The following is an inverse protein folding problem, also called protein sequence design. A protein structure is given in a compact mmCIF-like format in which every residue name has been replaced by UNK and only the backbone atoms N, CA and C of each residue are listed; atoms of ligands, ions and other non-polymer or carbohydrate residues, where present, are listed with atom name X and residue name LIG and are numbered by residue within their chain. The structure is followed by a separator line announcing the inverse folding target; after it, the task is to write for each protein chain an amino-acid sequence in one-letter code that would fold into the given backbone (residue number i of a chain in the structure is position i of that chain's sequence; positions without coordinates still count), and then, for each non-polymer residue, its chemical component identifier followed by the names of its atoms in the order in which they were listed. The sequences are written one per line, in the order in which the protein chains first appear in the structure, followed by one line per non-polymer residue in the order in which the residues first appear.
data_IF_152258116296
#
_entry.id   IF_152258116296
#
_cell.length_a   1.000
_cell.length_b   1.000
_cell.length_c   1.000
_cell.angle_alpha   90.00
_cell.angle_beta   90.00
_cell.angle_gamma   90.00
#
_symmetry.space_group_name_H-M   'P 1'
#
loop_
_entity.id
_entity.type
_entity.pdbx_description
1 polymer ?
#
# COMPACT_ATOMS: atom_id res chain seq x y z
N UNK A 1 6.46 -1.27 13.26
CA UNK A 1 5.85 -0.59 12.26
C UNK A 1 6.65 0.57 12.08
N UNK A 2 6.25 2.05 13.14
CA UNK A 2 6.61 3.01 12.80
C UNK A 2 8.35 3.08 11.69
N UNK A 3 9.49 2.15 12.15
CA UNK A 3 10.68 1.84 11.66
C UNK A 3 10.44 1.27 10.52
N UNK A 4 9.70 0.56 9.67
CA UNK A 4 9.15 0.07 8.73
C UNK A 4 8.34 1.28 7.75
N UNK A 5 7.28 1.91 7.88
CA UNK A 5 6.30 2.41 7.66
C UNK A 5 6.81 3.96 7.51
N UNK A 6 7.70 4.71 8.47
CA UNK A 6 7.90 5.90 8.37
C UNK A 6 7.04 7.16 8.96
N UNK A 7 5.95 6.56 9.36
CA UNK A 7 4.65 7.26 9.84
C UNK A 7 4.44 6.06 10.97
N UNK A 8 3.74 7.03 11.91
CA UNK A 8 3.39 6.61 13.42
C UNK A 8 1.94 6.54 13.04
N UNK A 9 1.69 4.37 12.78
CA UNK A 9 0.43 4.22 12.60
C UNK A 9 -0.90 4.65 13.66
N UNK A 10 -2.19 4.84 13.91
CA UNK A 10 -2.89 5.31 14.36
C UNK A 10 -3.40 3.91 14.79
N UNK A 11 -3.95 2.60 14.09
CA UNK A 11 -4.79 1.48 14.44
C UNK A 11 -3.93 0.69 12.92
N UNK A 12 -2.89 -0.07 13.20
CA UNK A 12 -2.34 -0.58 11.59
C UNK A 12 -3.40 -2.29 11.80
N UNK A 13 -3.53 -2.53 11.09
CA UNK A 13 -4.17 -3.70 10.60
C UNK A 13 -4.10 -4.41 9.17
N UNK A 14 -3.52 -5.35 9.24
CA UNK A 14 -4.15 -6.47 7.64
C UNK A 14 -5.38 -6.83 7.61
N UNK A 15 -5.60 -6.89 6.58
CA UNK A 15 -7.33 -7.30 6.15
C UNK A 15 -6.66 -8.82 6.44
N UNK A 16 -7.90 -9.48 6.46
CA UNK A 16 -8.65 -10.94 5.84
C UNK A 16 -8.94 -10.72 4.66
N UNK A 17 -9.07 -12.41 4.02
CA UNK A 17 -9.38 -12.31 2.36
C UNK A 17 -10.61 -11.39 2.40
N UNK A 18 -11.56 -11.16 2.76
CA UNK A 18 -12.56 -10.80 2.82
C UNK A 18 -12.36 -9.19 2.54
N UNK A 19 -11.65 -8.39 3.51
CA UNK A 19 -11.24 -7.15 3.47
C UNK A 19 -10.53 -6.90 2.29
N UNK A 20 -9.70 -7.74 2.08
CA UNK A 20 -8.85 -7.29 0.79
C UNK A 20 -9.53 -7.34 -0.59
N UNK A 21 -10.65 -8.57 -0.66
CA UNK A 21 -11.58 -8.44 -1.51
C UNK A 21 -12.26 -7.65 -1.74
N UNK A 22 -13.42 -7.09 -0.75
CA UNK A 22 -14.04 -5.63 -0.65
C UNK A 22 -12.88 -4.07 -0.65
N UNK A 23 -11.94 -3.72 0.17
CA UNK A 23 -11.45 -2.90 -0.44
C UNK A 23 -10.84 -2.97 -1.70
N UNK A 24 -10.32 -3.78 -2.04
CA UNK A 24 -9.93 -4.31 -3.81
C UNK A 24 -10.72 -3.84 -4.50
N UNK A 25 -12.14 -3.92 -4.31
CA UNK A 25 -13.33 -3.98 -5.23
C UNK A 25 -13.44 -2.29 -5.38
N UNK A 26 -13.78 -1.85 -4.39
CA UNK A 26 -13.65 -0.52 -4.40
C UNK A 26 -12.82 0.38 -5.05
N UNK A 27 -11.82 0.09 -3.98
CA UNK A 27 -10.43 0.86 -5.05
C UNK A 27 -10.25 0.65 -6.27
N UNK A 28 -10.24 -0.55 -6.87
CA UNK A 28 -10.56 -0.75 -8.50
C UNK A 28 -11.79 0.19 -9.03
N UNK A 29 -13.13 0.32 -8.56
CA UNK A 29 -14.13 0.85 -9.05
C UNK A 29 -14.18 2.17 -8.87
N UNK A 30 -13.28 2.81 -7.72
CA UNK A 30 -13.18 4.71 -8.29
C UNK A 30 -12.88 5.13 -9.05
N UNK A 31 -13.97 6.30 -9.01
CA UNK A 31 -14.46 7.18 -10.10
C UNK A 31 -13.97 8.43 -9.93
N UNK A 32 -14.45 9.14 -8.82
CA UNK A 32 -14.17 10.52 -8.70
C UNK A 32 -12.99 10.86 -8.70
N UNK A 33 -12.69 11.90 -9.40
CA UNK A 33 -11.25 12.38 -10.13
C UNK A 33 -10.52 13.07 -8.66
N UNK A 34 -11.29 13.57 -7.40
CA UNK A 34 -10.91 14.16 -6.66
C UNK A 34 -10.34 13.51 -5.58
N UNK A 35 -10.95 11.81 -5.70
CA UNK A 35 -9.75 10.60 -4.45
C UNK A 35 -8.81 10.26 -5.47
N UNK A 36 -9.44 9.99 -7.02
CA UNK A 36 -8.26 9.53 -7.73
C UNK A 36 -6.91 10.11 -7.69
N UNK A 37 -7.05 11.53 -7.67
CA UNK A 37 -6.11 12.83 -7.94
C UNK A 37 -5.23 13.03 -6.47
N UNK A 38 -5.85 12.08 -5.11
CA UNK A 38 -5.39 12.55 -4.09
C UNK A 38 -4.73 10.66 -3.79
N UNK A 39 -4.94 10.12 -4.14
CA UNK A 39 -4.75 8.20 -3.77
C UNK A 39 -4.16 7.82 -4.89
N UNK A 40 -4.22 8.39 -5.65
CA UNK A 40 -3.01 7.51 -6.56
C UNK A 40 -1.71 7.65 -6.62
N UNK A 41 -1.13 9.37 -6.54
CA UNK A 41 -0.25 9.87 -6.76
C UNK A 41 0.68 10.57 -7.73
N UNK A 42 1.80 10.79 -7.72
CA UNK A 42 2.94 10.98 -8.83
C UNK A 42 4.04 9.75 -8.73
N UNK A 43 3.98 9.66 -9.82
CA UNK A 43 5.72 9.02 -9.81
C UNK A 43 7.09 9.84 -9.10
N UNK A 44 7.57 9.70 -8.25
CA UNK A 44 8.35 10.40 -7.59
C UNK A 44 9.73 9.11 -7.57
N UNK A 45 11.04 9.53 -8.29
CA UNK A 45 12.05 8.78 -8.02
C UNK A 45 12.95 9.35 -6.65
N UNK A 46 12.61 10.29 -5.88
CA UNK A 46 12.89 10.27 -4.51
C UNK A 46 12.94 9.61 -3.60
N UNK A 47 11.09 9.06 -3.99
CA UNK A 47 10.67 8.10 -2.88
C UNK A 47 10.01 7.59 -3.85
N UNK A 48 10.17 6.14 -4.27
CA UNK A 48 9.54 5.68 -5.31
C UNK A 48 8.67 4.78 -4.01
N UNK A 49 7.32 4.48 -5.45
CA UNK A 49 7.03 4.73 -6.81
C UNK A 49 6.79 6.11 -6.61
N UNK A 50 6.03 6.61 -5.79
CA UNK A 50 5.42 8.35 -5.47
C UNK A 50 4.07 7.84 -5.96
N UNK A 51 4.02 6.84 -7.19
CA UNK A 51 2.31 6.82 -7.60
C UNK A 51 1.91 4.78 -7.21
N UNK A 52 0.63 4.92 -7.60
CA UNK A 52 0.23 3.32 -7.65
C UNK A 52 -0.92 3.27 -8.92
N UNK A 53 -0.91 2.46 -9.44
CA UNK A 53 -2.37 2.20 -10.40
C UNK A 53 -3.35 1.58 -9.90
N UNK A 54 -4.59 1.87 -9.59
CA UNK A 54 -5.37 1.49 -8.73
C UNK A 54 -5.63 -0.17 -9.26
N UNK A 55 -5.52 -0.57 -10.78
CA UNK A 55 -6.18 -1.56 -11.61
C UNK A 55 -4.90 -2.95 -11.60
N UNK A 56 -3.86 -2.34 -10.85
CA UNK A 56 -2.66 -3.30 -10.59
C UNK A 56 -2.33 -3.24 -9.41
N UNK A 57 -3.28 -3.23 -8.54
CA UNK A 57 -2.61 -2.87 -6.97
C UNK A 57 -4.06 -3.75 -6.00
N UNK A 58 -3.55 -4.82 -4.66
CA UNK A 58 -4.52 -4.97 -4.11
C UNK A 58 -4.28 -4.20 -2.54
N UNK A 59 -5.13 -4.02 -2.36
CA UNK A 59 -4.50 -3.37 -0.77
C UNK A 59 -4.70 -3.88 -0.04
N UNK A 60 -4.03 -4.69 1.23
CA UNK A 60 -3.54 -5.49 2.21
C UNK A 60 -4.25 -4.92 3.56
N UNK A 61 -4.05 -4.21 3.84
CA UNK A 61 -3.83 -3.58 5.11
C UNK A 61 -4.15 -2.05 5.52
N UNK A 62 -4.34 -1.33 6.29
CA UNK A 62 -4.35 0.53 6.69
C UNK A 62 -3.08 0.64 7.88
N UNK A 63 -2.43 1.80 7.82
CA UNK A 63 -1.73 2.05 9.12
C UNK A 63 -2.73 3.19 9.82
N UNK A 64 -3.64 3.04 9.42
CA UNK A 64 -4.79 4.48 9.98
C UNK A 64 -5.77 4.83 8.86
N UNK A 65 -6.43 6.17 8.79
CA UNK A 65 -6.84 6.66 8.30
C UNK A 65 -6.32 6.94 6.83
N UNK A 66 -6.42 6.97 5.80
CA UNK A 66 -6.06 7.44 4.25
C UNK A 66 -4.46 6.90 4.28
N UNK A 67 -3.78 5.58 5.09
CA UNK A 67 -2.82 4.93 5.20
C UNK A 67 -2.90 3.32 4.49
N UNK A 68 -3.55 3.62 3.47
CA UNK A 68 -3.54 2.04 2.80
C UNK A 68 -2.01 1.65 2.87
N UNK A 69 -2.16 0.37 2.81
CA UNK A 69 -1.05 -0.83 2.72
C UNK A 69 -1.41 -1.76 1.10
N UNK A 70 -0.49 -1.93 0.04
CA UNK A 70 -1.13 -2.36 -1.01
C UNK A 70 0.13 -3.22 -1.73
N UNK A 71 -0.09 -4.36 -1.76
CA UNK A 71 0.56 -5.07 -3.09
C UNK A 71 0.71 -4.44 -4.86
N UNK A 72 1.76 -3.77 -5.49
CA UNK A 72 2.47 -3.13 -6.75
C UNK A 72 2.79 -4.28 -7.47
N UNK A 73 1.45 -4.59 -7.92
CA UNK A 73 1.95 -5.59 -9.31
C UNK A 73 2.10 -5.23 -11.02
N UNK A 74 2.52 -3.42 -11.07
CA UNK A 74 2.88 -3.05 -11.98
C UNK A 74 4.45 -3.80 -12.71
N UNK A 75 5.48 -4.50 -11.65
CA UNK A 75 6.45 -4.81 -11.82
C UNK A 75 6.86 -6.28 -11.74
N UNK A 76 5.68 -7.16 -11.08
CA UNK A 76 5.74 -8.53 -11.65
C UNK A 76 4.88 -9.16 -10.70
N UNK A 77 4.42 -10.43 -11.24
CA UNK A 77 2.99 -10.89 -10.52
C UNK A 77 3.49 -12.23 -9.37
N UNK A 78 4.30 -12.39 -9.04
CA UNK A 78 4.91 -13.27 -8.34
C UNK A 78 5.48 -13.01 -6.97
N UNK A 79 5.94 -11.88 -7.24
CA UNK A 79 6.77 -11.27 -5.79
C UNK A 79 6.56 -9.58 -5.95
N UNK A 80 5.35 -9.05 -5.83
CA UNK A 80 4.68 -7.78 -6.04
C UNK A 80 5.50 -6.97 -4.73
N UNK A 81 6.43 -5.39 -4.67
CA UNK A 81 6.56 -5.02 -3.61
C UNK A 81 5.22 -4.79 -2.50
N UNK A 82 5.63 -4.40 -1.53
CA UNK A 82 4.87 -3.86 -0.84
C UNK A 82 4.79 -2.19 -0.54
N UNK A 83 3.78 -1.54 -0.89
CA UNK A 83 3.73 0.02 -1.01
C UNK A 83 3.07 0.29 0.17
N UNK A 84 3.10 1.56 0.26
CA UNK A 84 1.76 2.28 1.58
C UNK A 84 1.66 3.50 1.02
N UNK A 85 0.90 4.22 0.90
CA UNK A 85 0.27 5.70 1.23
C UNK A 85 0.44 6.29 2.30
N UNK A 86 1.78 7.30 2.13
CA UNK A 86 2.29 8.41 3.56
C UNK A 86 1.61 9.32 3.84
N UNK A 87 1.71 9.83 4.66
CA UNK A 87 0.23 10.92 5.46
C UNK A 87 1.08 12.36 4.83
N UNK A 88 1.91 12.58 3.99
CA UNK A 88 2.19 13.89 3.38
C UNK A 88 2.46 13.18 1.86
N UNK A 89 1.51 12.42 1.31
CA UNK A 89 1.29 12.46 0.31
C UNK A 89 1.93 11.41 -0.81
N UNK A 90 1.75 10.44 -1.75
CA UNK A 90 2.44 9.75 -2.53
C UNK A 90 3.17 8.34 -2.16
N UNK A 91 3.09 6.85 -2.35
CA UNK A 91 3.19 5.82 -2.39
C UNK A 91 4.67 5.22 -2.15
N UNK A 92 5.01 4.69 -1.03
CA UNK A 92 6.66 4.58 -1.00
C UNK A 92 7.05 2.97 -0.63
N UNK A 93 7.88 1.76 -1.40
CA UNK A 93 7.85 1.10 -0.66
C UNK A 93 8.27 0.46 0.24
N UNK A 94 7.77 -0.45 1.00
CA UNK A 94 8.39 -0.92 1.91
C UNK A 94 8.97 -1.89 2.27
N UNK A 95 8.95 -2.71 1.24
CA UNK A 95 9.47 -4.09 1.21
C UNK A 95 9.15 -4.32 -0.29
N UNK A 96 10.40 -5.10 -0.67
CA UNK A 96 10.20 -5.92 -1.87
C UNK A 96 9.09 -7.16 -2.18
N UNK A 97 9.05 -8.12 -0.89
CA UNK A 97 8.00 -8.81 -1.11
C UNK A 97 7.19 -9.13 0.30
N UNK A 98 6.23 -9.58 0.37
CA UNK A 98 5.27 -10.18 1.85
C UNK A 98 6.69 -10.67 2.78
N UNK A 99 6.92 -11.45 2.37
CA UNK A 99 8.10 -12.02 2.92
C UNK A 99 9.03 -11.20 3.99
N UNK A 100 9.44 -10.45 2.79
CA UNK A 100 10.62 -9.43 3.63
C UNK A 100 10.00 -8.38 4.13
N UNK A 101 8.85 -8.12 4.22
CA UNK A 101 7.77 -7.29 5.08
C UNK A 101 7.80 -7.62 6.35
N UNK A 102 7.22 -9.47 6.67
CA UNK A 102 6.86 -10.15 7.46
C UNK A 102 8.49 -10.33 8.42
N UNK A 103 9.13 -10.56 7.68
CA UNK A 103 10.39 -10.02 8.83
C UNK A 103 10.88 -9.20 9.18
N UNK A 104 10.81 -8.30 8.60
CA UNK A 104 10.97 -6.65 9.12
C UNK A 104 10.29 -6.13 10.24
N UNK A 105 8.89 -6.55 10.19
CA UNK A 105 7.73 -6.18 11.54
C UNK A 105 8.35 -7.71 12.81
N UNK A 106 9.34 -8.57 12.52
CA UNK A 106 9.29 -9.59 13.16
C UNK A 106 7.85 -10.75 13.26
N UNK A 107 7.87 -11.05 12.15
CA UNK A 107 5.94 -11.59 12.17
C UNK A 107 6.56 -13.24 11.19
N UNK A 108 7.96 -13.52 10.88
CA UNK A 108 8.54 -14.78 10.73
C UNK A 108 8.54 -15.36 11.35
N UNK A 109 7.74 -16.52 11.91
CA UNK A 109 8.35 -18.19 12.38
C UNK A 109 7.72 -18.92 11.57
#
# INVERSE_FOLDING_TARGET
MAAVFRDRPAQPAFYGTSGMTGETAYWHAESDPDTIAQYVGRADPKDPPGDIDPSKSILIGDLGPDQPIALDYRTGQERPPVVYLTTYGGWIQVAPDIESLLERLGLDE
#
